data_IF_389062667291
#
_entry.id   IF_389062667291
#
_cell.length_a   1.000
_cell.length_b   1.000
_cell.length_c   1.000
_cell.angle_alpha   90.00
_cell.angle_beta   90.00
_cell.angle_gamma   90.00
#
_symmetry.space_group_name_H-M   'P 1'
#
loop_
_entity.id
_entity.type
_entity.pdbx_description
1 polymer ?
#
# COMPACT_ATOMS: atom_id res chain seq x y z
N UNK A 1 12.25 -0.01 -12.70
CA UNK A 1 11.29 -0.64 -13.02
C UNK A 1 10.09 0.03 -12.22
N UNK A 2 8.54 0.19 -12.91
CA UNK A 2 7.76 0.71 -12.49
C UNK A 2 6.77 -0.40 -11.65
N UNK A 3 6.00 -0.32 -10.55
CA UNK A 3 4.84 -0.76 -9.97
C UNK A 3 3.94 -0.17 -9.31
N UNK A 4 2.98 -0.52 -9.64
CA UNK A 4 1.48 -0.30 -9.15
C UNK A 4 1.28 -1.30 -7.60
N UNK A 5 1.45 -0.44 -6.69
CA UNK A 5 0.82 -0.74 -5.22
C UNK A 5 -0.37 -0.41 -4.43
N UNK A 6 -1.42 -0.62 -4.02
CA UNK A 6 -2.46 -0.30 -3.52
C UNK A 6 -2.16 -0.12 -2.01
N UNK A 7 -2.49 1.29 -1.30
CA UNK A 7 -2.23 1.85 -0.47
C UNK A 7 -3.32 1.95 -0.12
N UNK A 8 -3.33 1.72 1.52
CA UNK A 8 -4.61 1.93 2.16
C UNK A 8 -4.50 3.63 2.64
N UNK A 9 -5.23 4.18 2.31
CA UNK A 9 -5.28 5.91 3.43
C UNK A 9 -5.11 6.27 4.63
N UNK A 10 -5.90 5.15 4.96
CA UNK A 10 -6.39 5.22 6.61
C UNK A 10 -5.20 5.02 7.23
N UNK A 11 -4.51 3.69 7.13
CA UNK A 11 -3.44 3.28 8.15
C UNK A 11 -2.44 3.59 7.26
N UNK A 12 -1.91 3.90 6.48
CA UNK A 12 -0.93 4.25 5.21
C UNK A 12 0.23 2.67 4.95
N UNK A 13 -0.08 1.21 5.58
CA UNK A 13 0.08 0.41 5.02
C UNK A 13 -0.36 -0.33 2.83
N UNK A 14 0.62 -1.22 2.92
CA UNK A 14 0.25 -1.66 1.29
C UNK A 14 -0.77 -2.50 2.15
N UNK A 15 -1.77 -2.60 0.93
CA UNK A 15 -3.36 -3.38 1.22
C UNK A 15 -2.68 -4.51 0.02
N UNK A 16 -3.80 -5.56 0.59
CA UNK A 16 -3.72 -6.94 -0.54
C UNK A 16 -4.95 -6.50 -1.72
N UNK A 17 -4.59 -6.96 -2.71
CA UNK A 17 -5.45 -7.17 -4.14
C UNK A 17 -5.80 -8.23 -4.19
N UNK A 18 -7.08 -8.95 -4.26
CA UNK A 18 -7.94 -9.67 -4.60
C UNK A 18 -7.82 -10.55 -5.34
N UNK A 19 -7.01 -10.60 -6.68
CA UNK A 19 -7.54 -11.12 -8.11
C UNK A 19 -8.98 -11.85 -8.41
N UNK A 20 -9.55 -12.64 -7.28
CA UNK A 20 -10.41 -13.11 -7.57
C UNK A 20 -11.80 -12.56 -7.24
N UNK A 21 -12.04 -12.14 -6.19
CA UNK A 21 -12.91 -10.60 -6.13
C UNK A 21 -13.01 -9.64 -6.61
N UNK A 22 -11.21 -9.00 -7.49
CA UNK A 22 -11.13 -8.21 -8.41
C UNK A 22 -11.11 -7.06 -7.21
N UNK A 23 -11.17 -7.11 -6.17
CA UNK A 23 -10.81 -5.95 -5.09
C UNK A 23 -9.68 -5.97 -4.26
N UNK A 24 -9.31 -4.45 -3.68
CA UNK A 24 -8.13 -4.34 -3.15
C UNK A 24 -9.07 -4.89 -1.29
N UNK A 25 -8.11 -4.76 -0.64
CA UNK A 25 -8.70 -5.02 0.68
C UNK A 25 -7.51 -4.63 2.31
N UNK A 26 -7.83 -3.85 3.01
CA UNK A 26 -7.00 -3.86 4.13
C UNK A 26 -7.95 -4.09 5.48
N UNK A 27 -6.55 -4.43 6.22
CA UNK A 27 -7.03 -5.40 7.76
C UNK A 27 -8.01 -4.51 8.69
N UNK A 28 -7.94 -2.76 8.23
CA UNK A 28 -8.85 -2.12 8.52
C UNK A 28 -10.37 -1.69 8.61
N UNK A 29 -10.53 -2.44 7.61
CA UNK A 29 -12.48 -3.05 6.89
C UNK A 29 -12.71 -2.50 6.16
N UNK A 30 -13.88 -2.75 5.28
CA UNK A 30 -14.64 -2.24 3.93
C UNK A 30 -14.37 -0.52 4.06
N UNK A 31 -13.90 0.21 5.34
CA UNK A 31 -14.64 1.67 5.03
C UNK A 31 -13.17 2.42 4.66
N UNK A 32 -12.06 1.55 4.53
CA UNK A 32 -10.83 2.27 4.32
C UNK A 32 -10.94 2.42 2.94
N UNK A 33 -10.41 3.31 2.01
CA UNK A 33 -10.49 4.11 0.84
C UNK A 33 -9.17 3.36 0.24
N UNK A 34 -8.60 2.79 -0.48
CA UNK A 34 -7.30 1.41 -1.04
C UNK A 34 -7.42 2.74 -2.65
N UNK A 35 -6.00 3.14 -2.54
CA UNK A 35 -5.92 3.71 -3.75
C UNK A 35 -4.36 3.03 -4.77
N UNK A 36 -4.61 2.77 -5.98
CA UNK A 36 -3.57 2.40 -6.55
C UNK A 36 -2.36 3.56 -6.65
N UNK A 37 -0.87 3.35 -6.30
CA UNK A 37 -0.11 4.21 -6.36
C UNK A 37 0.60 3.42 -7.10
N UNK A 38 1.58 4.43 -7.82
CA UNK A 38 2.91 4.40 -8.48
C UNK A 38 4.17 4.66 -8.09
N UNK A 39 4.89 3.78 -7.86
CA UNK A 39 6.41 3.32 -7.37
C UNK A 39 7.32 3.15 -7.84
N UNK A 40 8.57 3.03 -7.54
CA UNK A 40 9.90 2.60 -7.69
C UNK A 40 9.74 0.56 -7.35
N UNK A 41 10.05 -0.33 -8.02
CA UNK A 41 10.11 -1.37 -7.37
C UNK A 41 10.99 -1.62 -6.15
N UNK A 42 12.48 -0.95 -6.31
CA UNK A 42 13.34 -1.10 -5.26
C UNK A 42 12.43 -0.34 -4.14
N UNK A 43 11.82 0.72 -3.99
CA UNK A 43 11.23 1.60 -3.15
C UNK A 43 10.40 0.21 -1.98
N UNK A 44 9.67 -0.81 -2.82
CA UNK A 44 8.57 -1.35 -2.54
C UNK A 44 9.79 -2.43 -1.97
N UNK A 45 10.75 -2.82 -1.93
CA UNK A 45 11.24 -3.98 -1.11
C UNK A 45 11.96 -3.39 -0.47
N UNK A 46 12.76 -1.75 -0.23
CA UNK A 46 12.78 -1.01 0.89
C UNK A 46 11.74 -1.18 2.30
N UNK A 47 10.57 -0.87 2.13
CA UNK A 47 9.43 -1.26 2.55
C UNK A 47 9.34 -2.13 3.17
N UNK A 48 9.55 -3.97 2.19
CA UNK A 48 9.26 -4.47 2.90
C UNK A 48 10.29 -5.13 4.19
N UNK A 49 11.68 -4.55 3.68
CA UNK A 49 12.57 -4.84 4.54
C UNK A 49 12.47 -4.20 5.99
N UNK A 50 12.07 -2.98 5.69
CA UNK A 50 11.97 -2.22 7.45
C UNK A 50 10.50 -2.88 8.03
N UNK A 51 9.58 -3.23 7.06
CA UNK A 51 8.88 -3.97 7.79
C UNK A 51 9.10 -5.01 8.18
N UNK A 52 10.52 -5.75 7.83
CA UNK A 52 10.85 -6.89 8.51
C UNK A 52 11.26 -7.15 9.83
N UNK A 53 12.47 -5.79 9.63
CA UNK A 53 12.55 -5.30 11.20
C UNK A 53 11.85 -4.23 11.98
N UNK A 54 10.70 -5.16 12.50
CA UNK A 54 9.74 -4.68 12.74
C UNK A 54 9.66 -3.22 13.01
N UNK A 55 9.42 -2.16 11.86
CA UNK A 55 9.34 -0.83 11.53
C UNK A 55 8.41 -0.53 10.61
N UNK A 56 6.94 0.02 11.53
CA UNK A 56 6.34 0.07 10.37
C UNK A 56 5.89 1.50 9.59
N UNK A 57 6.52 1.59 8.68
CA UNK A 57 6.34 2.92 7.36
C UNK A 57 4.92 3.06 7.27
N UNK A 58 4.15 4.53 8.16
CA UNK A 58 3.45 4.81 7.22
C UNK A 58 3.62 6.03 5.99
N UNK A 59 2.84 5.33 4.93
CA UNK A 59 2.73 5.66 3.74
C UNK A 59 1.65 7.08 4.33
N UNK A 60 1.62 8.59 3.71
CA UNK A 60 0.86 9.54 3.97
C UNK A 60 0.67 10.05 2.70
N UNK A 61 -0.86 9.73 2.07
CA UNK A 61 -1.04 10.18 0.64
C UNK A 61 -1.35 11.08 0.65
N UNK A 62 -1.03 11.98 -0.15
CA UNK A 62 -1.45 13.41 -0.85
C UNK A 62 -2.26 13.48 -2.34
N UNK A 63 -3.07 14.46 -2.40
CA UNK A 63 -3.43 14.59 -3.88
C UNK A 63 -2.29 14.83 -4.57
N UNK A 64 -2.43 15.13 -6.29
CA UNK A 64 -1.12 15.07 -6.84
C UNK A 64 -1.65 16.33 -7.41
N UNK A 65 -2.31 17.37 -7.11
CA UNK A 65 -3.06 18.69 -7.05
C UNK A 65 -3.25 19.41 -6.41
#
# INVERSE_FOLDING_TARGET
DRTVVWICERCGNVAIYDNYKNRAYCLCGEKSKISPIEMSYAFKLFLDELKSMHMRPKLILEDKY
#
